data_IF_466495549064
#
_entry.id   IF_466495549064
#
_cell.length_a   1.000
_cell.length_b   1.000
_cell.length_c   1.000
_cell.angle_alpha   90.00
_cell.angle_beta   90.00
_cell.angle_gamma   90.00
#
_symmetry.space_group_name_H-M   'P 1'
#
loop_
_entity.id
_entity.type
_entity.pdbx_description
1 polymer ?
#
# COMPACT_ATOMS: atom_id res chain seq x y z
N UNK A 1 19.40 37.12 -15.65
CA UNK A 1 20.08 35.95 -15.70
C UNK A 1 19.72 34.96 -15.09
N UNK A 2 19.92 34.03 -16.29
CA UNK A 2 19.00 32.75 -15.65
C UNK A 2 20.17 32.06 -14.55
N UNK A 3 19.41 31.64 -13.57
CA UNK A 3 20.35 30.83 -12.53
C UNK A 3 20.14 29.52 -13.67
N UNK A 4 21.36 28.68 -13.51
CA UNK A 4 21.08 27.39 -14.26
C UNK A 4 20.97 26.42 -12.68
N UNK A 5 19.89 25.87 -12.35
CA UNK A 5 19.08 25.15 -11.57
C UNK A 5 19.85 23.92 -11.06
N UNK A 6 21.11 23.46 -11.48
CA UNK A 6 21.66 22.01 -11.49
C UNK A 6 23.41 22.17 -11.27
N UNK A 7 23.47 23.45 -11.37
CA UNK A 7 25.03 23.82 -11.77
C UNK A 7 26.12 23.61 -10.29
N UNK A 8 25.34 23.58 -9.09
CA UNK A 8 25.86 23.26 -7.87
C UNK A 8 25.72 21.67 -7.45
N UNK A 9 25.08 20.91 -8.37
CA UNK A 9 24.75 19.28 -7.86
C UNK A 9 25.61 18.97 -9.41
N UNK A 10 25.88 19.17 -10.12
CA UNK A 10 27.03 19.31 -11.11
C UNK A 10 28.34 19.40 -10.67
N UNK A 11 28.91 20.28 -9.80
CA UNK A 11 29.98 20.58 -9.25
C UNK A 11 30.27 19.61 -8.19
N UNK A 12 29.44 19.00 -7.19
CA UNK A 12 29.58 18.14 -6.02
C UNK A 12 29.45 16.64 -6.69
N UNK A 13 29.30 16.79 -7.97
CA UNK A 13 29.07 15.44 -8.38
C UNK A 13 30.46 14.97 -9.35
N UNK A 14 31.62 15.69 -8.44
CA UNK A 14 33.01 15.09 -8.46
C UNK A 14 33.06 13.50 -8.13
N UNK A 15 33.34 13.22 -9.27
CA UNK A 15 34.40 11.62 -9.53
C UNK A 15 34.23 10.99 -8.08
N UNK A 16 34.64 11.73 -6.71
CA UNK A 16 34.80 10.96 -5.53
C UNK A 16 34.22 9.36 -5.42
N UNK A 17 34.78 8.41 -4.65
CA UNK A 17 34.21 7.19 -4.43
C UNK A 17 32.99 7.29 -3.54
N UNK A 18 31.75 6.53 -3.50
CA UNK A 18 31.03 6.18 -2.73
C UNK A 18 31.13 5.93 -0.91
N UNK A 19 31.19 6.47 -0.37
CA UNK A 19 31.45 6.07 0.86
C UNK A 19 30.78 5.03 1.42
N UNK A 20 30.96 3.81 1.48
CA UNK A 20 30.51 2.94 2.12
C UNK A 20 30.32 2.63 3.85
N UNK A 21 29.07 3.27 4.31
CA UNK A 21 28.44 3.04 5.30
C UNK A 21 27.64 1.55 5.72
N UNK A 22 28.23 0.97 6.99
CA UNK A 22 27.13 -0.44 7.52
C UNK A 22 26.32 0.21 8.22
N UNK A 23 25.41 0.03 8.01
CA UNK A 23 24.07 0.04 8.55
C UNK A 23 23.14 -1.68 9.19
N UNK A 24 22.94 -1.38 10.34
CA UNK A 24 22.24 -2.72 11.00
C UNK A 24 20.72 -2.23 10.60
N UNK A 25 19.93 -3.14 9.80
CA UNK A 25 18.40 -2.74 9.72
C UNK A 25 18.06 -4.60 10.18
N UNK A 26 17.01 -3.69 11.63
CA UNK A 26 15.77 -5.10 11.27
C UNK A 26 14.80 -5.36 10.67
N UNK A 27 14.85 -6.40 9.97
CA UNK A 27 14.55 -7.16 8.75
C UNK A 27 13.14 -8.10 9.37
N UNK A 28 11.77 -7.05 8.94
CA UNK A 28 10.49 -7.62 9.26
C UNK A 28 9.88 -9.10 8.38
N UNK A 29 9.94 -9.95 8.67
CA UNK A 29 9.60 -11.07 7.90
C UNK A 29 8.36 -10.56 7.62
N UNK A 30 7.94 -10.74 6.33
CA UNK A 30 6.09 -10.14 6.13
C UNK A 30 5.50 -11.44 5.70
N UNK A 31 4.30 -11.38 5.75
CA UNK A 31 3.08 -12.76 5.61
C UNK A 31 3.09 -12.53 3.63
N UNK A 32 4.29 -13.08 3.28
CA UNK A 32 4.51 -12.61 1.13
C UNK A 32 3.23 -13.69 0.85
N UNK A 33 3.06 -14.80 1.19
CA UNK A 33 1.52 -15.85 1.13
C UNK A 33 0.55 -15.43 1.13
N UNK A 34 0.26 -14.38 1.96
CA UNK A 34 -1.06 -13.61 2.29
C UNK A 34 -1.06 -12.62 1.08
N UNK A 35 0.20 -12.28 0.63
CA UNK A 35 -0.16 -10.83 -0.53
C UNK A 35 -0.41 -11.82 -1.68
N UNK A 36 0.35 -12.79 -1.95
CA UNK A 36 0.19 -13.27 -2.85
C UNK A 36 -1.22 -14.53 -3.29
N UNK A 37 -1.33 -15.12 -2.56
CA UNK A 37 -3.12 -15.50 -2.44
C UNK A 37 -3.99 -13.96 -3.25
N UNK A 38 -3.90 -13.14 -2.15
CA UNK A 38 -4.69 -11.47 -2.47
C UNK A 38 -4.31 -11.33 -4.04
N UNK A 39 -3.15 -10.69 -4.46
CA UNK A 39 -3.10 -11.11 -5.81
C UNK A 39 -3.49 -11.94 -7.05
N UNK A 40 -3.95 -13.08 -6.58
CA UNK A 40 -4.32 -14.02 -7.33
C UNK A 40 -5.98 -13.68 -7.43
N UNK A 41 -6.55 -13.69 -5.95
CA UNK A 41 -7.85 -13.49 -5.73
C UNK A 41 -8.49 -11.80 -6.35
N UNK A 42 -7.82 -11.11 -7.09
CA UNK A 42 -8.36 -10.27 -7.36
C UNK A 42 -7.37 -9.81 -8.87
N UNK A 43 -6.70 -10.78 -9.36
CA UNK A 43 -6.16 -11.29 -10.41
C UNK A 43 -5.27 -9.82 -10.70
N UNK A 44 -4.85 -9.21 -9.60
CA UNK A 44 -3.73 -8.36 -9.92
C UNK A 44 -4.41 -6.42 -9.96
N UNK A 45 -5.95 -6.88 -9.67
CA UNK A 45 -6.99 -5.15 -9.89
C UNK A 45 -6.47 -4.77 -8.77
N UNK A 46 -6.61 -3.27 -8.33
CA UNK A 46 -6.60 -2.03 -7.60
C UNK A 46 -8.29 -2.36 -6.70
N UNK A 47 -8.42 -2.70 -5.64
CA UNK A 47 -9.31 -2.81 -4.86
C UNK A 47 -10.00 -1.56 -4.67
N UNK A 48 -9.65 -0.75 -5.44
CA UNK A 48 -9.90 0.70 -5.51
C UNK A 48 -10.70 1.14 -6.78
N UNK A 49 -9.32 1.53 -7.42
CA UNK A 49 -9.29 1.65 -9.19
C UNK A 49 -9.36 0.70 -10.19
N UNK A 50 -9.10 -0.61 -10.20
CA UNK A 50 -9.76 -1.37 -10.81
C UNK A 50 -8.26 -1.58 -11.74
N UNK A 51 -8.24 -1.70 -13.01
CA UNK A 51 -6.65 -1.52 -13.40
C UNK A 51 -6.36 -0.02 -14.31
N UNK A 52 -6.76 1.04 -13.59
CA UNK A 52 -6.90 2.24 -13.64
C UNK A 52 -5.63 2.44 -12.73
N UNK A 53 -4.39 3.25 -13.43
CA UNK A 53 -2.79 3.46 -12.60
C UNK A 53 -2.06 2.61 -12.10
N UNK A 54 -2.30 1.30 -12.94
CA UNK A 54 -1.39 0.08 -13.57
C UNK A 54 -1.53 -0.28 -14.56
N UNK A 55 0.36 -0.84 -14.60
CA UNK A 55 0.35 -1.74 -15.84
C UNK A 55 0.71 -3.10 -16.17
N UNK A 56 0.79 -3.58 -17.56
CA UNK A 56 0.91 -4.67 -17.60
C UNK A 56 2.36 -5.20 -17.18
N UNK A 57 2.90 -6.39 -16.82
CA UNK A 57 4.21 -6.66 -16.43
C UNK A 57 4.74 -7.46 -17.82
N UNK A 58 5.84 -7.74 -18.43
CA UNK A 58 6.30 -8.55 -19.13
C UNK A 58 5.60 -9.79 -18.99
N UNK A 59 4.97 -10.73 -18.54
CA UNK A 59 4.34 -11.75 -18.17
C UNK A 59 2.85 -11.70 -18.78
N UNK A 60 2.51 -10.10 -18.83
CA UNK A 60 0.63 -10.09 -19.11
C UNK A 60 0.10 -10.15 -18.25
N UNK A 61 0.48 -10.39 -17.05
CA UNK A 61 -0.10 -9.73 -15.71
C UNK A 61 -0.35 -8.19 -14.94
N UNK A 62 -0.86 -7.30 -14.56
CA UNK A 62 -1.41 -6.52 -14.22
C UNK A 62 -0.13 -5.90 -13.00
N UNK A 63 0.57 -5.07 -12.56
CA UNK A 63 1.23 -4.90 -11.28
C UNK A 63 0.47 -4.21 -10.35
N UNK A 64 0.76 -4.92 -9.00
CA UNK A 64 0.07 -4.70 -7.87
C UNK A 64 0.84 -4.40 -6.54
N UNK A 65 0.64 -4.27 -5.96
CA UNK A 65 1.18 -3.86 -4.57
C UNK A 65 0.15 -4.44 -3.25
N UNK A 66 0.50 -4.94 -2.40
CA UNK A 66 0.03 -5.63 -1.24
C UNK A 66 0.19 -4.14 0.04
N UNK A 67 -0.79 -3.75 0.37
CA UNK A 67 -0.48 -2.35 1.40
C UNK A 67 -1.47 -3.10 3.05
N UNK A 68 -0.59 -3.01 4.14
CA UNK A 68 -1.26 -2.84 5.11
C UNK A 68 -2.30 -1.96 5.72
N UNK A 69 -3.38 -1.80 5.71
CA UNK A 69 -4.10 -0.35 5.98
C UNK A 69 -3.33 0.08 7.53
N UNK A 70 -4.14 -0.78 8.60
CA UNK A 70 -3.04 -0.18 9.85
C UNK A 70 -1.35 -0.97 9.46
N UNK A 71 -1.16 0.41 9.88
CA UNK A 71 0.60 -0.05 10.18
C UNK A 71 1.21 -1.03 10.64
N UNK A 72 2.19 -1.80 10.87
CA UNK A 72 2.73 -2.39 11.49
C UNK A 72 2.64 -2.36 12.67
N UNK A 73 3.59 -1.02 12.52
CA UNK A 73 4.22 -0.12 13.86
C UNK A 73 3.18 0.15 14.60
N UNK A 74 1.66 -0.01 14.59
CA UNK A 74 0.79 0.39 15.25
C UNK A 74 -0.16 -0.36 15.49
N UNK A 75 -0.20 -1.70 15.58
CA UNK A 75 -0.61 -2.88 16.01
C UNK A 75 -1.16 -3.20 14.86
N UNK A 76 -1.01 -3.17 13.31
CA UNK A 76 -1.50 -3.78 12.64
C UNK A 76 -1.20 -5.10 12.41
N UNK A 77 -2.30 -5.91 12.00
CA UNK A 77 -1.41 -7.76 12.27
C UNK A 77 -0.88 -7.72 10.85
N UNK A 78 -0.15 -8.70 10.12
CA UNK A 78 0.44 -9.04 9.26
C UNK A 78 -0.39 -10.04 8.52
N UNK A 79 -1.71 -10.17 8.59
CA UNK A 79 -2.98 -10.35 8.57
C UNK A 79 -3.71 -10.37 6.73
N UNK A 80 -3.95 -11.01 6.13
CA UNK A 80 -4.78 -10.99 4.70
C UNK A 80 -5.31 -9.86 5.87
N UNK A 81 -6.28 -10.07 6.53
CA UNK A 81 -7.72 -9.04 7.33
C UNK A 81 -7.19 -7.55 7.42
N UNK A 82 -6.15 -7.70 7.40
CA UNK A 82 -5.03 -5.74 7.17
C UNK A 82 -4.52 -5.54 5.64
N UNK A 83 -4.52 -6.82 4.94
CA UNK A 83 -3.73 -6.10 3.31
C UNK A 83 -4.42 -6.01 2.34
N UNK A 84 -4.64 -4.45 1.18
CA UNK A 84 -5.74 -4.65 0.45
C UNK A 84 -4.44 -4.45 -0.63
N UNK A 85 -4.85 -4.80 -1.65
CA UNK A 85 -4.28 -5.17 -2.99
C UNK A 85 -4.39 -3.73 -4.13
N UNK A 86 -3.65 -2.83 -4.10
CA UNK A 86 -3.50 -2.02 -4.85
C UNK A 86 -3.12 -1.40 -6.10
N UNK A 87 -3.15 -0.33 -7.01
CA UNK A 87 -2.12 0.14 -7.84
C UNK A 87 -1.07 1.02 -7.33
N UNK A 88 0.16 1.17 -7.68
CA UNK A 88 1.03 1.94 -7.42
C UNK A 88 1.46 3.64 -6.76
N UNK A 89 0.36 3.85 -7.59
CA UNK A 89 -0.09 5.26 -7.41
C UNK A 89 -1.05 5.55 -6.11
N UNK A 90 -1.96 4.87 -5.92
CA UNK A 90 -2.87 4.48 -4.89
C UNK A 90 -2.41 4.06 -3.78
N UNK A 91 -1.15 3.10 -3.55
CA UNK A 91 -0.44 2.72 -2.48
C UNK A 91 0.36 4.14 -2.36
N UNK A 92 1.35 4.80 -2.93
CA UNK A 92 1.64 5.90 -2.33
C UNK A 92 1.01 6.86 -2.14
N UNK A 93 -0.18 7.18 -2.45
CA UNK A 93 -1.29 8.24 -2.26
C UNK A 93 -1.63 7.73 -0.52
N UNK A 94 -1.89 7.00 -0.32
CA UNK A 94 -2.08 6.25 1.40
C UNK A 94 -0.60 6.57 2.26
N UNK A 95 0.36 6.15 1.58
CA UNK A 95 1.80 6.74 2.58
C UNK A 95 2.00 8.16 2.62
N UNK A 96 1.72 9.50 1.74
CA UNK A 96 1.86 10.16 1.54
C UNK A 96 0.88 11.49 1.34
N UNK A 97 -0.52 11.31 0.94
CA UNK A 97 -1.44 12.49 1.37
C UNK A 97 -2.07 12.51 2.17
N UNK A 98 -3.20 13.18 2.38
CA UNK A 98 -3.83 13.12 3.45
C UNK A 98 -4.88 12.60 3.29
N UNK A 99 -5.31 11.41 4.17
CA UNK A 99 -6.06 10.43 4.18
C UNK A 99 -6.97 10.60 5.55
N UNK A 100 -8.09 10.45 5.13
CA UNK A 100 -9.13 10.82 6.13
C UNK A 100 -10.38 9.73 6.23
N UNK A 101 -11.08 9.27 7.70
CA UNK A 101 -11.93 8.08 7.35
C UNK A 101 -12.10 6.81 7.26
N UNK A 102 -10.74 6.48 6.95
CA UNK A 102 -10.26 5.20 6.63
C UNK A 102 -10.13 4.33 8.16
N UNK A 103 -11.82 3.48 8.56
CA UNK A 103 -12.13 3.18 9.45
C UNK A 103 -13.13 1.48 9.04
N UNK A 104 -12.00 0.81 9.80
CA UNK A 104 -12.38 -0.88 9.31
C UNK A 104 -13.73 -1.42 10.10
N UNK A 105 -14.37 -0.38 11.26
CA UNK A 105 -15.67 -0.57 11.69
C UNK A 105 -16.84 -0.04 10.86
N UNK A 106 -16.30 0.56 9.62
CA UNK A 106 -17.36 1.44 9.00
C UNK A 106 -17.37 0.73 7.75
N UNK A 107 -17.06 -0.72 7.48
CA UNK A 107 -17.12 -1.60 6.32
C UNK A 107 -18.54 -2.01 6.28
N UNK A 108 -19.35 -1.95 5.46
CA UNK A 108 -20.92 -2.17 5.03
C UNK A 108 -20.67 -2.54 3.69
N UNK A 109 -21.23 -3.81 3.37
CA UNK A 109 -21.57 -4.68 1.78
C UNK A 109 -20.56 -4.56 1.48
N UNK A 110 -19.31 -4.92 2.24
CA UNK A 110 -17.85 -5.05 1.59
C UNK A 110 -17.60 -3.65 0.50
N UNK A 111 -17.99 -2.91 1.46
CA UNK A 111 -17.44 -1.85 1.30
C UNK A 111 -16.51 -1.08 2.15
N UNK A 112 -16.01 0.25 1.68
CA UNK A 112 -15.23 1.01 2.92
C UNK A 112 -15.02 2.54 2.32
N UNK A 113 -15.84 3.57 2.16
CA UNK A 113 -15.55 5.22 1.47
C UNK A 113 -14.79 5.62 2.73
N UNK A 114 -13.67 6.47 2.08
CA UNK A 114 -12.75 7.42 2.61
C UNK A 114 -12.34 8.11 1.88
N UNK A 115 -11.55 9.57 2.25
CA UNK A 115 -11.18 10.16 1.06
C UNK A 115 -9.56 10.24 1.02
N UNK A 116 -9.03 10.73 0.11
CA UNK A 116 -7.66 10.87 0.06
C UNK A 116 -7.36 12.74 -0.43
N UNK A 117 -7.09 13.64 0.42
CA UNK A 117 -7.03 15.05 -0.12
C UNK A 117 -8.10 15.59 -0.92
N UNK A 118 -9.18 14.99 0.14
CA UNK A 118 -10.48 15.66 -0.01
C UNK A 118 -11.51 15.10 -0.35
N UNK A 119 -10.86 14.32 -1.92
CA UNK A 119 -11.87 13.09 -2.97
C UNK A 119 -12.09 11.78 -2.06
N UNK A 120 -13.48 11.50 -2.55
CA UNK A 120 -13.87 10.04 -2.17
C UNK A 120 -13.24 9.11 -2.88
N UNK A 121 -12.85 8.31 -2.41
CA UNK A 121 -12.36 6.37 -2.97
C UNK A 121 -13.64 5.64 -1.94
N UNK A 122 -13.49 4.59 -2.60
CA UNK A 122 -13.71 3.20 -1.92
C UNK A 122 -13.35 1.90 -2.32
N UNK A 123 -12.71 1.54 -1.64
CA UNK A 123 -12.20 0.04 -1.33
C UNK A 123 -13.50 -0.61 -1.52
N UNK A 124 -13.33 -1.67 -2.29
CA UNK A 124 -14.19 -3.23 -2.24
C UNK A 124 -13.55 -4.06 -1.93
N UNK A 125 -13.97 -5.11 -0.83
CA UNK A 125 -13.39 -6.30 -1.23
C UNK A 125 -14.69 -7.50 -1.51
N UNK A 126 -13.51 -8.38 -2.07
CA UNK A 126 -14.16 -9.57 -3.18
C UNK A 126 -14.91 -10.66 -1.74
N UNK A 127 -15.80 -10.74 -2.19
CA UNK A 127 -17.23 -11.30 -1.03
C UNK A 127 -15.67 -12.50 0.16
N UNK A 128 -15.29 -13.11 -0.91
CA UNK A 128 -14.58 -14.84 0.26
C UNK A 128 -13.09 -13.49 0.72
N UNK A 129 -12.66 -12.32 0.46
CA UNK A 129 -11.56 -11.75 1.26
C UNK A 129 -12.43 -11.03 2.87
N UNK A 130 -13.79 -10.45 2.47
CA UNK A 130 -14.73 -9.73 3.14
C UNK A 130 -14.92 -10.77 4.40
N UNK A 131 -15.06 -11.62 4.19
CA UNK A 131 -15.55 -13.16 5.16
C UNK A 131 -14.62 -12.93 6.44
N UNK A 132 -13.14 -12.71 6.19
CA UNK A 132 -11.91 -12.75 6.92
C UNK A 132 -11.47 -10.94 7.51
N UNK A 133 -11.82 -9.95 6.62
CA UNK A 133 -11.92 -8.91 6.87
C UNK A 133 -12.56 -8.51 8.06
N UNK A 134 -14.17 -8.90 7.83
CA UNK A 134 -14.76 -8.44 8.92
C UNK A 134 -15.17 -9.53 10.01
N UNK A 135 -14.86 -10.74 10.25
CA UNK A 135 -14.52 -11.39 11.32
C UNK A 135 -14.08 -10.58 12.09
N UNK A 136 -14.49 -10.28 13.60
CA UNK A 136 -14.43 -9.64 14.44
C UNK A 136 -13.18 -10.10 14.96
N UNK A 137 -11.89 -9.80 15.54
CA UNK A 137 -11.08 -10.09 16.31
C UNK A 137 -11.04 -10.73 17.39
N UNK A 138 -12.20 -10.60 17.94
CA UNK A 138 -12.36 -11.19 19.63
C UNK A 138 -11.66 -10.74 20.71
N UNK A 139 -10.90 -9.49 20.57
CA UNK A 139 -10.33 -8.78 21.77
C UNK A 139 -11.27 -8.52 22.92
N UNK A 140 -11.99 -9.51 22.85
CA UNK A 140 -12.75 -8.90 24.71
C UNK A 140 -11.71 -9.55 25.76
N UNK A 141 -11.23 -7.93 26.09
CA UNK A 141 -10.64 -7.73 27.72
C UNK A 141 -11.20 -8.87 28.34
N UNK A 142 -10.04 -9.59 29.33
CA UNK A 142 -10.53 -9.77 30.66
C UNK A 142 -8.96 -9.18 30.82
#
# INVERSE_FOLDING_TARGET
>A
SERILFNEDEEIANDAPAEEKEMMRKVRIRNTNAVKKLKKLYGNKCQITGEQYTFKKRNGQYYSEGHHLIELGKNGSDSARNIVILSPLIHRMLHYANVEGLDLKKIMDNKLTFKINGQEYTITWHPEHAKIVTQDPGWIIY
#
